data_IF_797718649025
#
_entry.id   IF_797718649025
#
_cell.length_a   1.000
_cell.length_b   1.000
_cell.length_c   1.000
_cell.angle_alpha   90.00
_cell.angle_beta   90.00
_cell.angle_gamma   90.00
#
_symmetry.space_group_name_H-M   'P 1'
#
loop_
_entity.id
_entity.type
_entity.pdbx_description
1 polymer ?
#
# COMPACT_ATOMS: atom_id res chain seq x y z
N UNK A 1 9.48 -12.17 38.27
CA UNK A 1 7.96 -12.16 38.37
C UNK A 1 7.50 -12.33 36.55
N UNK A 2 6.44 -13.25 36.33
CA UNK A 2 6.15 -13.85 35.01
C UNK A 2 5.14 -12.74 34.49
N UNK A 3 5.14 -11.63 33.67
CA UNK A 3 4.32 -10.88 32.92
C UNK A 3 3.33 -11.79 32.62
N UNK A 4 2.38 -12.00 32.93
CA UNK A 4 1.10 -12.60 31.97
C UNK A 4 0.76 -11.91 30.99
N UNK A 5 1.03 -12.77 29.69
CA UNK A 5 0.35 -11.86 28.17
C UNK A 5 -0.99 -11.66 28.45
N UNK A 6 -1.24 -10.27 28.31
CA UNK A 6 -2.02 -9.90 27.73
C UNK A 6 -3.11 -10.15 26.60
N UNK A 7 -4.13 -11.17 26.03
CA UNK A 7 -4.55 -11.02 25.01
C UNK A 7 -5.00 -10.07 24.40
N UNK A 8 -4.64 -10.03 22.94
CA UNK A 8 -4.57 -8.85 21.86
C UNK A 8 -5.69 -9.39 20.68
N UNK A 9 -7.14 -8.30 20.31
CA UNK A 9 -8.04 -9.15 19.49
C UNK A 9 -7.71 -8.21 18.21
N UNK A 10 -7.13 -8.68 17.13
CA UNK A 10 -7.49 -7.26 16.18
C UNK A 10 -8.64 -7.65 15.36
N UNK A 11 -9.60 -6.93 15.24
CA UNK A 11 -10.85 -7.34 14.20
C UNK A 11 -10.69 -6.55 12.54
N UNK A 12 -10.81 -6.42 11.61
CA UNK A 12 -10.93 -6.01 10.36
C UNK A 12 -12.06 -6.45 9.50
N UNK A 13 -12.86 -5.35 9.55
CA UNK A 13 -14.22 -5.14 8.85
C UNK A 13 -14.14 -5.32 7.71
N UNK A 14 -13.72 -5.59 6.55
CA UNK A 14 -12.72 -5.56 5.53
C UNK A 14 -14.39 -4.74 4.88
N UNK A 15 -14.34 -3.70 4.01
CA UNK A 15 -15.32 -3.11 2.98
C UNK A 15 -15.97 -2.37 3.60
N UNK A 16 -15.61 -2.14 5.34
CA UNK A 16 -16.24 -1.12 6.16
C UNK A 16 -15.65 -0.02 6.19
N UNK A 17 -16.47 0.91 5.25
CA UNK A 17 -15.16 2.55 5.12
C UNK A 17 -16.03 3.74 5.57
N UNK A 18 -15.45 4.49 5.77
CA UNK A 18 -15.76 6.09 6.43
C UNK A 18 -16.49 6.63 5.14
N UNK A 19 -17.75 7.35 5.09
CA UNK A 19 -18.27 8.20 4.43
C UNK A 19 -19.62 9.30 4.94
N UNK A 20 -19.29 10.67 4.99
CA UNK A 20 -20.16 11.59 5.37
C UNK A 20 -21.59 11.45 4.42
N UNK A 21 -21.38 11.03 3.51
CA UNK A 21 -22.50 10.73 2.37
C UNK A 21 -23.96 9.56 3.28
N UNK A 22 -25.28 9.95 3.51
CA UNK A 22 -25.91 9.33 4.11
C UNK A 22 -27.00 8.51 2.86
N UNK A 23 -26.90 8.73 2.11
CA UNK A 23 -27.75 8.68 0.69
C UNK A 23 -27.03 7.45 0.26
N UNK A 24 -27.95 6.46 -0.46
CA UNK A 24 -26.69 4.89 -0.45
C UNK A 24 -26.01 4.40 -0.12
N UNK A 25 -25.75 5.16 1.42
CA UNK A 25 -24.85 4.13 2.56
C UNK A 25 -25.36 3.35 3.42
N UNK A 26 -25.05 2.01 3.40
CA UNK A 26 -25.73 1.09 4.24
C UNK A 26 -25.29 0.84 5.65
N UNK A 27 -23.95 1.13 5.45
CA UNK A 27 -23.11 1.56 6.94
C UNK A 27 -23.86 2.79 7.75
N UNK A 28 -24.19 3.75 7.24
CA UNK A 28 -24.69 4.80 7.84
C UNK A 28 -26.28 4.72 8.16
N UNK A 29 -27.11 3.67 7.57
CA UNK A 29 -28.21 2.97 7.79
C UNK A 29 -28.51 1.93 8.53
N UNK A 30 -27.46 1.11 8.95
CA UNK A 30 -27.42 0.21 9.72
C UNK A 30 -27.44 0.44 11.61
N UNK A 31 -28.19 0.00 12.25
CA UNK A 31 -28.14 0.33 13.88
C UNK A 31 -26.93 -0.48 14.16
N UNK A 32 -25.92 0.09 14.79
CA UNK A 32 -24.94 -0.22 15.21
C UNK A 32 -24.41 0.52 16.53
N UNK A 33 -25.21 0.21 17.84
CA UNK A 33 -25.32 0.45 18.72
C UNK A 33 -24.07 -0.15 19.53
N UNK A 34 -23.09 -0.51 19.30
CA UNK A 34 -22.05 -1.52 19.93
C UNK A 34 -21.00 -0.76 19.14
N UNK A 35 -20.83 -0.45 18.01
CA UNK A 35 -19.59 -0.22 16.96
C UNK A 35 -20.00 1.72 17.59
N UNK A 36 -20.84 2.25 17.40
CA UNK A 36 -21.32 3.77 17.95
C UNK A 36 -21.02 3.70 19.18
N UNK A 37 -20.91 2.86 20.25
CA UNK A 37 -20.43 3.29 21.50
C UNK A 37 -18.66 3.25 21.32
N UNK A 38 -18.16 2.23 20.60
CA UNK A 38 -16.53 2.44 20.07
C UNK A 38 -16.26 3.42 19.80
N UNK A 39 -16.76 3.74 18.76
CA UNK A 39 -16.51 4.95 18.18
C UNK A 39 -16.38 6.06 19.36
N UNK A 40 -17.30 6.41 19.96
CA UNK A 40 -17.04 7.35 21.20
C UNK A 40 -16.78 7.29 22.39
N UNK A 41 -16.84 6.10 23.04
CA UNK A 41 -16.06 6.04 24.26
C UNK A 41 -14.59 5.28 23.98
N UNK A 42 -14.22 5.41 23.11
CA UNK A 42 -12.79 4.85 23.02
C UNK A 42 -12.07 5.74 21.75
N UNK A 43 -10.44 5.68 21.56
CA UNK A 43 -10.13 6.40 20.66
C UNK A 43 -9.96 5.89 19.15
N UNK A 44 -10.97 6.68 18.48
CA UNK A 44 -10.51 6.10 17.24
C UNK A 44 -9.51 7.25 16.27
N UNK A 45 -9.52 7.35 15.17
CA UNK A 45 -8.73 7.46 13.99
C UNK A 45 -9.21 7.06 12.34
N UNK A 46 -8.64 7.61 11.58
CA UNK A 46 -8.98 7.53 10.02
C UNK A 46 -7.58 7.26 9.63
N UNK A 47 -7.59 6.33 8.76
CA UNK A 47 -6.49 5.72 7.62
C UNK A 47 -6.56 5.96 6.42
N UNK A 48 -5.69 6.21 5.70
CA UNK A 48 -6.05 6.21 3.83
C UNK A 48 -5.71 4.54 3.67
N UNK A 49 -6.71 4.30 2.57
CA UNK A 49 -6.73 2.81 2.07
C UNK A 49 -6.87 2.30 0.79
N UNK A 50 -5.88 4.02 0.14
CA UNK A 50 -5.90 4.03 -0.96
C UNK A 50 -4.84 4.80 -1.95
N UNK A 51 -4.17 4.92 -2.89
CA UNK A 51 -2.99 5.44 -3.89
C UNK A 51 -1.69 4.62 -3.25
N UNK A 52 -0.84 5.77 -2.85
CA UNK A 52 0.73 5.39 -2.59
C UNK A 52 0.59 5.17 -1.07
N UNK A 53 -0.55 5.62 -0.36
CA UNK A 53 -0.55 5.31 1.00
C UNK A 53 -0.63 4.00 1.27
N UNK A 54 -1.15 3.23 0.03
CA UNK A 54 -1.28 1.51 0.64
C UNK A 54 -0.19 1.18 -0.54
N UNK A 55 0.68 1.81 -1.38
CA UNK A 55 1.57 0.97 -2.58
C UNK A 55 0.79 0.94 -3.40
N UNK A 56 0.04 1.92 -4.04
CA UNK A 56 -0.30 1.65 -5.27
C UNK A 56 -0.18 3.14 -5.99
N UNK A 57 -0.52 3.06 -7.23
CA UNK A 57 -0.36 4.55 -8.02
C UNK A 57 -1.37 5.51 -7.62
N UNK A 58 -0.87 6.88 -7.76
CA UNK A 58 -1.69 8.25 -7.35
C UNK A 58 -3.36 8.04 -7.58
N UNK A 59 -4.36 8.02 -7.01
CA UNK A 59 -5.70 8.30 -7.54
C UNK A 59 -6.53 6.76 -7.18
N UNK A 60 -5.55 5.53 -7.28
CA UNK A 60 -5.69 4.42 -7.23
C UNK A 60 -6.55 4.14 -6.25
N UNK A 61 -8.08 3.37 -6.47
CA UNK A 61 -8.47 2.69 -5.18
C UNK A 61 -8.14 1.81 -4.48
N UNK A 62 -7.69 1.38 -3.39
CA UNK A 62 -7.12 0.08 -2.92
C UNK A 62 -8.35 -0.79 -2.49
N UNK A 63 -7.59 -2.15 -2.07
CA UNK A 63 -8.08 -3.34 -2.46
C UNK A 63 -8.24 -4.06 -0.77
N UNK A 64 -8.51 -5.71 -0.76
CA UNK A 64 -8.00 -6.16 0.67
C UNK A 64 -7.24 -6.58 0.35
N UNK A 65 -6.09 -6.77 -0.76
CA UNK A 65 -5.29 -7.67 -0.66
C UNK A 65 -3.97 -6.88 -0.27
N UNK A 66 -3.95 -5.56 -1.07
CA UNK A 66 -2.57 -4.41 -0.74
C UNK A 66 -3.34 -3.81 0.93
N UNK A 67 -4.33 -4.20 1.51
CA UNK A 67 -4.69 -3.46 2.42
C UNK A 67 -3.99 -4.30 3.90
N UNK A 68 -4.41 -5.42 3.85
CA UNK A 68 -4.19 -6.97 4.28
C UNK A 68 -2.63 -7.20 4.20
N UNK A 69 -1.44 -6.77 3.11
CA UNK A 69 -0.18 -6.67 3.24
C UNK A 69 0.52 -6.00 4.28
N UNK A 70 0.23 -4.60 3.64
CA UNK A 70 0.31 -3.62 4.51
C UNK A 70 -0.06 -3.55 5.74
N UNK A 71 -0.73 -3.68 6.78
CA UNK A 71 -1.02 -3.85 7.76
C UNK A 71 0.20 -5.37 8.60
N UNK A 72 0.38 -6.93 7.33
CA UNK A 72 0.75 -7.57 7.94
C UNK A 72 1.95 -7.11 8.39
N UNK A 73 2.71 -6.26 6.96
CA UNK A 73 4.38 -5.41 7.00
C UNK A 73 4.55 -4.73 8.38
N UNK A 74 3.58 -3.66 8.63
CA UNK A 74 3.57 -2.51 9.38
C UNK A 74 4.07 -1.55 8.98
N UNK A 75 3.76 -1.56 7.19
CA UNK A 75 4.41 -0.38 6.48
C UNK A 75 4.00 -0.90 5.32
N UNK A 76 4.02 0.26 4.84
CA UNK A 76 3.74 0.58 2.94
C UNK A 76 4.57 0.08 2.38
N UNK A 77 4.15 -1.25 1.38
CA UNK A 77 4.63 -2.21 0.82
C UNK A 77 4.31 -1.47 -1.11
N UNK A 78 5.27 -0.67 -1.65
CA UNK A 78 4.71 -0.39 -2.57
C UNK A 78 4.46 -2.02 -3.66
N UNK A 79 3.74 -1.98 -4.43
CA UNK A 79 3.00 -2.52 -5.86
C UNK A 79 4.32 -2.70 -6.57
N UNK A 80 4.84 -3.26 -7.24
CA UNK A 80 6.06 -3.25 -8.60
C UNK A 80 5.60 -1.81 -9.47
N UNK A 81 4.66 -1.91 -10.10
CA UNK A 81 4.58 -0.62 -10.93
C UNK A 81 4.92 0.75 -9.89
N UNK A 82 4.09 0.93 -8.83
CA UNK A 82 4.68 2.38 -7.99
C UNK A 82 6.13 2.22 -7.75
N UNK A 83 6.15 1.03 -7.34
CA UNK A 83 7.74 0.72 -7.12
C UNK A 83 9.29 1.69 -7.69
N UNK A 84 9.46 0.69 -8.98
CA UNK A 84 9.54 0.99 -10.35
C UNK A 84 9.47 2.34 -10.70
N UNK A 85 8.28 3.23 -10.71
CA UNK A 85 7.81 4.25 -10.80
C UNK A 85 8.52 5.00 -9.71
N UNK A 86 8.57 5.10 -8.51
CA UNK A 86 9.30 5.18 -7.50
C UNK A 86 10.79 5.32 -7.62
N UNK A 87 11.21 4.79 -7.63
CA UNK A 87 12.95 4.15 -7.84
C UNK A 87 13.37 5.28 -9.38
N UNK A 88 12.63 5.33 -10.42
CA UNK A 88 12.80 6.81 -11.26
C UNK A 88 12.36 7.75 -10.64
N UNK A 89 11.04 8.08 -10.19
CA UNK A 89 11.55 9.63 -9.90
C UNK A 89 12.29 9.76 -8.52
N UNK A 90 13.16 9.22 -7.83
CA UNK A 90 14.05 9.22 -6.84
C UNK A 90 15.20 9.24 -7.44
N UNK A 91 15.28 8.82 -8.73
CA UNK A 91 16.72 8.69 -9.20
C UNK A 91 17.57 7.36 -8.84
N UNK A 92 16.94 6.35 -7.81
CA UNK A 92 17.58 4.98 -7.54
C UNK A 92 17.55 4.29 -9.12
N UNK A 93 16.56 4.43 -9.66
CA UNK A 93 16.63 3.08 -10.62
C UNK A 93 18.08 3.59 -11.90
N UNK A 94 18.72 5.07 -11.82
CA UNK A 94 19.78 5.20 -12.57
C UNK A 94 20.77 4.53 -11.37
N UNK A 95 20.84 4.42 -10.54
CA UNK A 95 21.87 3.78 -9.54
C UNK A 95 22.01 2.18 -9.70
N UNK A 96 21.39 1.30 -10.75
CA UNK A 96 20.83 0.55 -10.95
C UNK A 96 22.15 -0.28 -11.23
N UNK A 97 23.17 -1.12 -10.31
CA UNK A 97 24.33 -1.75 -10.44
C UNK A 97 23.91 -2.56 -11.65
N UNK A 98 23.22 -3.32 -11.79
CA UNK A 98 23.44 -4.76 -12.58
C UNK A 98 23.00 -4.08 -14.29
N UNK A 99 21.71 -2.76 -14.31
CA UNK A 99 21.85 -2.35 -15.27
C UNK A 99 23.01 -1.55 -16.00
N UNK A 100 23.61 -0.95 -15.40
CA UNK A 100 24.85 -0.19 -15.52
C UNK A 100 25.85 -1.10 -15.94
N UNK A 101 26.29 -2.51 -15.01
CA UNK A 101 27.39 -3.43 -15.77
C UNK A 101 26.71 -4.04 -17.00
N UNK A 102 25.83 -4.24 -17.11
CA UNK A 102 24.79 -4.71 -18.58
C UNK A 102 25.71 -3.86 -19.82
N UNK A 103 25.45 -2.41 -20.10
CA UNK A 103 25.97 -1.50 -20.48
C UNK A 103 27.22 -1.50 -20.49
N UNK A 104 28.10 -1.23 -19.61
CA UNK A 104 29.82 -1.18 -19.37
C UNK A 104 30.25 -2.00 -19.87
N UNK A 105 29.69 -3.40 -20.02
CA UNK A 105 30.17 -5.20 -20.72
C UNK A 105 29.75 -4.60 -22.20
N UNK A 106 28.66 -4.54 -22.69
CA UNK A 106 28.51 -4.17 -23.70
C UNK A 106 29.42 -3.16 -24.72
N UNK A 107 30.03 -1.87 -24.01
CA UNK A 107 30.84 -0.95 -24.11
C UNK A 107 32.52 -1.35 -24.50
N UNK A 108 32.56 -1.87 -23.52
CA UNK A 108 34.07 -2.33 -23.42
C UNK A 108 34.02 -3.97 -23.91
N UNK A 109 33.52 -4.76 -24.75
CA UNK A 109 33.17 -5.69 -25.51
C UNK A 109 33.15 -4.72 -27.25
N UNK A 110 32.85 -3.84 -27.34
CA UNK A 110 32.42 -3.33 -28.88
C UNK A 110 30.77 -3.67 -28.67
N UNK A 111 29.88 -4.22 -28.68
CA UNK A 111 28.68 -4.77 -28.67
C UNK A 111 27.67 -3.81 -28.33
N UNK A 112 26.79 -4.59 -28.74
CA UNK A 112 25.39 -3.36 -28.89
C UNK A 112 24.63 -3.93 -27.55
N UNK A 113 23.65 -3.27 -26.84
CA UNK A 113 22.83 -3.70 -25.59
C UNK A 113 21.13 -3.66 -26.88
N UNK A 114 20.39 -4.56 -26.24
CA UNK A 114 19.31 -4.45 -27.10
C UNK A 114 18.46 -4.36 -26.02
N UNK A 115 16.99 -3.60 -25.73
CA UNK A 115 16.25 -3.35 -25.23
C UNK A 115 15.16 -3.34 -25.77
N UNK A 116 14.30 -4.51 -25.01
CA UNK A 116 12.83 -4.69 -25.75
C UNK A 116 12.03 -4.80 -24.47
N UNK A 117 10.58 -4.25 -25.17
CA UNK A 117 9.72 -3.93 -24.17
C UNK A 117 8.19 -3.31 -24.55
N UNK A 118 6.97 -3.21 -24.11
CA UNK A 118 6.09 -1.97 -24.60
C UNK A 118 6.40 -0.71 -24.86
N UNK A 119 6.63 -0.51 -25.99
CA UNK A 119 6.05 1.40 -25.53
C UNK A 119 5.02 1.94 -25.60
N UNK A 120 4.01 1.90 -24.66
CA UNK A 120 2.65 2.54 -24.30
C UNK A 120 2.77 3.43 -23.53
#
# INVERSE_FOLDING_TARGET
MSTAKKPLVLVIMDGWGYSTKQEHNAVAAAKTPNLDRLARDYTSTLISGSGLDVGLPDGQMGNSEVGHVNIGAGRIVYQELTRISKDIQDGDFFQNVELGKAVDTAVTKGKAVHIMGLMS
#
